data_IF_058194339362
#
_entry.id   IF_058194339362
#
_cell.length_a   1.000
_cell.length_b   1.000
_cell.length_c   1.000
_cell.angle_alpha   90.00
_cell.angle_beta   90.00
_cell.angle_gamma   90.00
#
_symmetry.space_group_name_H-M   'P 1'
#
loop_
_entity.id
_entity.type
_entity.pdbx_description
1 polymer ?
#
# COMPACT_ATOMS: atom_id res chain seq x y z
N UNK A 1 -1.35 -4.29 -1.31
CA UNK A 1 -2.37 -5.58 -1.62
C UNK A 1 -2.57 -6.87 -0.42
N UNK A 2 -3.63 -6.65 0.20
CA UNK A 2 -3.64 -7.44 1.63
C UNK A 2 -4.64 -8.64 0.74
N UNK A 3 -3.38 -9.54 0.35
CA UNK A 3 -3.66 -11.14 -0.29
C UNK A 3 -4.90 -12.12 0.18
N UNK A 4 -5.01 -11.49 1.82
CA UNK A 4 -6.01 -12.50 2.54
C UNK A 4 -7.57 -11.91 1.99
N UNK A 5 -7.79 -10.66 2.07
CA UNK A 5 -9.14 -9.53 1.99
C UNK A 5 -9.28 -10.57 0.34
N UNK A 6 -8.22 -10.77 -0.40
CA UNK A 6 -8.54 -10.86 -2.12
C UNK A 6 -8.95 -11.60 -2.06
N UNK A 7 -8.22 -13.08 -1.34
CA UNK A 7 -8.59 -14.63 -1.38
C UNK A 7 -9.93 -14.61 -0.90
N UNK A 8 -10.47 -13.89 0.45
CA UNK A 8 -11.80 -14.43 0.86
C UNK A 8 -12.93 -13.36 0.19
N UNK A 9 -12.56 -12.67 -0.59
CA UNK A 9 -13.28 -12.05 -1.52
C UNK A 9 -13.68 -12.81 -2.71
N UNK A 10 -12.39 -13.62 -3.12
CA UNK A 10 -12.56 -14.12 -4.34
C UNK A 10 -13.22 -15.62 -4.06
N UNK A 11 -13.03 -16.15 -2.60
CA UNK A 11 -13.47 -17.41 -2.56
C UNK A 11 -15.06 -17.48 -2.04
N UNK A 12 -15.64 -16.37 -1.77
CA UNK A 12 -17.11 -15.83 -1.46
C UNK A 12 -17.56 -15.76 -3.31
N UNK A 13 -17.01 -15.05 -4.44
CA UNK A 13 -17.42 -15.15 -5.97
C UNK A 13 -17.22 -16.44 -6.36
N UNK A 14 -16.14 -17.35 -6.06
CA UNK A 14 -16.13 -18.70 -6.31
C UNK A 14 -17.50 -20.04 -5.63
N UNK A 15 -18.01 -19.64 -4.73
CA UNK A 15 -18.97 -20.22 -4.13
C UNK A 15 -20.15 -19.98 -4.68
N UNK A 16 -20.74 -18.46 -4.76
CA UNK A 16 -21.58 -17.81 -5.46
C UNK A 16 -22.01 -18.41 -7.21
N UNK A 17 -20.76 -18.35 -7.69
CA UNK A 17 -20.56 -19.18 -9.06
C UNK A 17 -21.28 -20.22 -9.06
N UNK A 18 -20.34 -21.21 -8.20
CA UNK A 18 -20.83 -22.58 -7.99
C UNK A 18 -22.48 -22.52 -7.60
N UNK A 19 -22.86 -22.12 -6.85
CA UNK A 19 -24.41 -21.59 -6.46
C UNK A 19 -25.09 -21.63 -8.26
N UNK A 20 -24.78 -21.00 -8.48
CA UNK A 20 -25.45 -20.28 -9.78
C UNK A 20 -25.33 -21.76 -10.92
N UNK A 21 -23.89 -22.25 -11.01
CA UNK A 21 -23.93 -23.32 -11.70
C UNK A 21 -24.82 -24.58 -11.49
N UNK A 22 -24.73 -24.74 -9.99
CA UNK A 22 -25.85 -25.88 -9.49
C UNK A 22 -27.24 -25.51 -9.86
N UNK A 23 -27.88 -24.33 -9.67
CA UNK A 23 -29.12 -23.94 -9.80
C UNK A 23 -29.46 -24.08 -11.41
N UNK A 24 -28.33 -23.93 -12.48
CA UNK A 24 -28.78 -24.13 -13.81
C UNK A 24 -28.56 -25.58 -14.11
N UNK A 25 -27.99 -25.89 -13.62
CA UNK A 25 -28.05 -28.16 -14.12
C UNK A 25 -28.86 -28.23 -12.89
N UNK A 26 -29.30 -28.17 -11.93
CA UNK A 26 -31.11 -28.60 -11.47
C UNK A 26 -32.23 -28.50 -12.15
N UNK A 27 -31.98 -26.85 -12.77
CA UNK A 27 -33.26 -26.37 -13.70
C UNK A 27 -33.17 -27.07 -14.47
N UNK A 28 -32.04 -27.51 -15.47
CA UNK A 28 -31.51 -27.97 -16.28
C UNK A 28 -32.26 -29.15 -16.71
N UNK A 29 -31.61 -30.43 -15.87
CA UNK A 29 -32.56 -31.61 -15.52
C UNK A 29 -34.05 -32.09 -14.99
N UNK A 30 -34.54 -30.58 -14.54
CA UNK A 30 -35.96 -30.50 -13.74
C UNK A 30 -37.31 -30.50 -14.76
N UNK A 31 -36.53 -29.52 -15.96
CA UNK A 31 -37.59 -29.28 -17.17
C UNK A 31 -36.93 -29.80 -18.43
N UNK A 32 -36.43 -30.62 -18.54
CA UNK A 32 -35.34 -31.48 -19.45
C UNK A 32 -36.90 -32.16 -20.10
N UNK A 33 -37.83 -32.69 -19.47
CA UNK A 33 -38.38 -33.88 -19.99
C UNK A 33 -39.78 -34.14 -20.04
N UNK A 34 -40.16 -32.85 -20.51
CA UNK A 34 -41.75 -32.55 -20.50
C UNK A 34 -41.99 -31.76 -21.85
N UNK A 35 -42.79 -32.56 -22.51
CA UNK A 35 -43.26 -32.40 -23.76
C UNK A 35 -43.82 -30.96 -23.90
N UNK A 36 -43.49 -30.32 -25.27
CA UNK A 36 -43.69 -29.27 -25.49
C UNK A 36 -44.26 -28.27 -25.32
N UNK A 37 -45.26 -28.12 -24.25
CA UNK A 37 -46.60 -27.28 -23.61
C UNK A 37 -45.14 -26.82 -22.49
N UNK A 38 -44.38 -26.86 -22.36
CA UNK A 38 -43.81 -26.16 -20.51
C UNK A 38 -42.62 -25.38 -20.94
N UNK A 39 -42.75 -25.19 -22.63
CA UNK A 39 -40.94 -23.92 -23.18
C UNK A 39 -40.99 -22.73 -22.49
N UNK A 40 -42.51 -22.10 -21.57
CA UNK A 40 -42.11 -20.81 -20.81
C UNK A 40 -41.29 -20.86 -19.86
N UNK A 41 -41.69 -22.01 -19.20
CA UNK A 41 -40.38 -22.59 -17.77
C UNK A 41 -39.05 -22.45 -17.93
N UNK A 42 -39.02 -23.67 -18.69
CA UNK A 42 -37.41 -23.71 -19.32
C UNK A 42 -37.09 -22.26 -19.96
N UNK A 43 -37.52 -21.41 -20.27
CA UNK A 43 -36.90 -20.60 -21.15
C UNK A 43 -36.85 -19.53 -19.78
N UNK A 44 -38.14 -19.17 -19.06
CA UNK A 44 -37.60 -18.40 -18.11
C UNK A 44 -36.37 -18.76 -17.00
N UNK A 45 -36.18 -20.16 -16.74
CA UNK A 45 -35.09 -20.67 -16.31
C UNK A 45 -33.92 -20.19 -16.82
N UNK A 46 -33.59 -20.48 -18.15
CA UNK A 46 -32.47 -19.74 -19.10
C UNK A 46 -32.16 -18.46 -18.82
N UNK A 47 -33.00 -17.70 -19.13
CA UNK A 47 -33.20 -16.17 -18.80
C UNK A 47 -32.50 -16.17 -17.52
N UNK A 48 -33.26 -16.48 -16.52
CA UNK A 48 -32.89 -16.35 -14.97
C UNK A 48 -31.65 -16.56 -14.66
N UNK A 49 -31.12 -17.59 -14.98
CA UNK A 49 -29.57 -18.21 -15.39
C UNK A 49 -28.15 -17.10 -15.87
N UNK A 50 -29.04 -16.69 -16.89
CA UNK A 50 -28.07 -15.76 -17.42
C UNK A 50 -28.07 -14.09 -16.64
N UNK A 51 -29.42 -13.70 -16.15
CA UNK A 51 -29.63 -12.81 -15.16
C UNK A 51 -28.53 -12.47 -14.21
N UNK A 52 -28.20 -14.11 -13.76
CA UNK A 52 -27.36 -14.28 -12.33
C UNK A 52 -26.40 -14.39 -12.46
N UNK A 53 -25.76 -14.98 -13.86
CA UNK A 53 -24.67 -14.68 -14.06
C UNK A 53 -24.17 -13.07 -14.47
N UNK A 54 -24.74 -12.43 -15.00
CA UNK A 54 -24.42 -10.93 -14.95
C UNK A 54 -24.18 -10.06 -13.83
N UNK A 55 -25.73 -10.27 -12.98
CA UNK A 55 -25.44 -10.11 -11.56
C UNK A 55 -23.66 -10.15 -10.50
N UNK A 56 -23.84 -12.04 -11.05
CA UNK A 56 -22.42 -12.65 -10.26
C UNK A 56 -21.01 -11.24 -11.14
N UNK A 57 -20.88 -11.06 -12.04
CA UNK A 57 -19.80 -10.66 -13.07
C UNK A 57 -19.81 -9.50 -12.37
N UNK A 58 -21.02 -8.52 -12.48
CA UNK A 58 -20.84 -6.98 -11.83
C UNK A 58 -20.99 -7.24 -10.59
N UNK A 59 -21.59 -8.28 -9.25
CA UNK A 59 -20.53 -8.31 -8.21
C UNK A 59 -19.22 -8.06 -7.79
N UNK A 60 -18.79 -9.33 -8.73
CA UNK A 60 -17.44 -9.67 -8.42
C UNK A 60 -16.38 -8.50 -9.53
N UNK A 61 -16.90 -7.58 -10.07
CA UNK A 61 -15.95 -6.30 -10.65
C UNK A 61 -15.98 -5.35 -9.46
N UNK A 62 -17.35 -4.89 -8.95
CA UNK A 62 -17.75 -4.23 -7.55
C UNK A 62 -16.86 -4.30 -6.60
N UNK A 63 -17.28 -5.94 -6.04
CA UNK A 63 -16.14 -6.35 -4.89
C UNK A 63 -14.68 -6.45 -4.78
N UNK A 64 -14.39 -6.49 -5.65
CA UNK A 64 -12.78 -6.24 -6.53
C UNK A 64 -12.45 -4.81 -6.37
N UNK A 65 -13.01 -4.00 -7.06
CA UNK A 65 -12.75 -2.53 -7.21
C UNK A 65 -13.01 -1.82 -5.51
N UNK A 66 -13.60 -2.40 -4.93
CA UNK A 66 -14.07 -1.68 -3.58
C UNK A 66 -12.63 -2.06 -2.89
N UNK A 67 -12.34 -3.32 -3.00
CA UNK A 67 -11.19 -3.93 -1.69
C UNK A 67 -9.95 -2.94 -2.40
N UNK A 68 -9.84 -2.58 -3.14
CA UNK A 68 -8.74 -2.00 -4.16
C UNK A 68 -8.89 -0.63 -3.49
N UNK A 69 -10.06 0.08 -3.72
CA UNK A 69 -10.48 1.58 -3.42
C UNK A 69 -9.97 1.65 -1.71
N UNK A 70 -10.40 1.14 -0.89
CA UNK A 70 -10.25 0.50 0.56
C UNK A 70 -8.96 1.06 0.92
N UNK A 71 -7.81 -0.06 0.08
CA UNK A 71 -6.64 -0.14 0.85
C UNK A 71 -5.69 1.06 0.32
N UNK A 72 -5.80 1.96 -0.71
CA UNK A 72 -5.66 2.98 -1.07
C UNK A 72 -6.05 4.21 -0.22
N UNK A 73 -7.75 3.96 0.02
CA UNK A 73 -7.87 5.05 1.16
C UNK A 73 -7.28 4.74 2.71
N UNK A 74 -7.28 3.76 3.26
CA UNK A 74 -6.34 3.27 4.53
C UNK A 74 -5.47 3.87 4.61
N UNK A 75 -3.95 3.74 3.62
CA UNK A 75 -2.63 4.16 3.22
C UNK A 75 -2.68 5.45 3.18
N UNK A 76 -3.41 6.18 2.86
CA UNK A 76 -3.30 7.94 2.70
C UNK A 76 -3.71 8.08 4.02
N UNK A 77 -4.86 7.39 4.68
CA UNK A 77 -5.32 7.82 5.72
C UNK A 77 -4.16 7.64 7.19
N UNK A 78 -3.49 6.61 7.07
CA UNK A 78 -2.27 6.27 7.94
C UNK A 78 -0.93 7.29 7.86
N UNK A 79 -0.72 8.02 6.64
CA UNK A 79 0.05 9.21 5.77
C UNK A 79 -0.42 9.96 7.04
N UNK A 80 -1.58 10.72 6.44
CA UNK A 80 -2.47 12.07 7.21
C UNK A 80 -2.59 11.74 8.66
N UNK A 81 -2.54 10.41 9.36
CA UNK A 81 -2.84 10.03 10.89
C UNK A 81 -1.28 10.51 11.63
N UNK A 82 -0.44 9.86 10.72
CA UNK A 82 1.49 10.27 11.30
C UNK A 82 1.53 11.37 10.80
N UNK A 83 1.61 12.20 9.90
CA UNK A 83 1.63 13.81 9.69
C UNK A 83 0.67 14.37 10.63
N UNK A 84 -0.35 14.16 11.34
CA UNK A 84 -1.14 14.88 12.25
C UNK A 84 -0.58 14.81 13.71
N UNK A 85 -0.10 13.34 13.81
CA UNK A 85 0.52 13.12 15.12
C UNK A 85 1.74 13.31 15.30
N UNK A 86 2.42 13.43 14.43
CA UNK A 86 3.64 14.29 14.79
C UNK A 86 3.83 16.11 14.58
N UNK A 87 2.73 16.60 13.93
CA UNK A 87 2.63 17.93 14.30
C UNK A 87 2.29 18.72 15.53
N UNK A 88 1.46 17.35 15.92
CA UNK A 88 0.98 17.60 17.02
C UNK A 88 1.61 16.91 18.71
N UNK A 89 2.68 16.18 18.13
CA UNK A 89 3.27 15.38 19.20
C UNK A 89 4.30 16.42 20.16
N UNK A 90 3.88 15.95 21.58
CA UNK A 90 4.58 16.59 22.59
C UNK A 90 4.88 18.32 22.73
N UNK A 91 5.60 19.06 22.99
CA UNK A 91 5.22 20.41 22.73
C UNK A 91 5.34 21.06 22.08
N UNK A 92 4.61 22.00 20.97
CA UNK A 92 5.16 22.56 19.78
C UNK A 92 5.81 23.33 19.70
N UNK A 93 6.54 24.09 20.51
CA UNK A 93 7.56 25.18 20.85
C UNK A 93 8.75 24.29 20.16
N UNK A 94 9.11 23.24 20.32
CA UNK A 94 10.62 22.70 20.03
C UNK A 94 10.30 21.89 19.13
N UNK A 95 11.13 21.52 18.53
CA UNK A 95 11.73 20.83 17.07
C UNK A 95 10.84 21.19 16.02
N UNK A 96 10.47 22.62 15.45
CA UNK A 96 9.59 22.89 14.86
C UNK A 96 10.43 22.65 13.62
N UNK A 97 11.27 22.90 13.24
CA UNK A 97 12.21 22.54 12.15
C UNK A 97 12.30 21.35 11.93
N UNK A 98 12.70 20.24 12.71
CA UNK A 98 12.65 18.80 12.49
C UNK A 98 11.37 18.54 12.34
N UNK A 99 10.59 18.49 12.55
CA UNK A 99 9.32 18.02 12.27
C UNK A 99 8.62 18.44 11.21
N UNK A 100 8.73 19.82 10.64
CA UNK A 100 8.76 20.66 8.94
C UNK A 100 9.69 19.76 8.09
N UNK A 101 10.72 19.23 8.73
CA UNK A 101 11.73 18.52 7.80
C UNK A 101 11.28 16.85 7.66
N UNK A 102 10.65 16.38 8.71
CA UNK A 102 9.73 15.12 8.36
C UNK A 102 8.57 15.18 7.49
N UNK A 103 7.41 15.97 8.07
CA UNK A 103 6.47 16.06 6.77
C UNK A 103 6.72 16.44 5.75
N UNK A 104 7.73 17.70 5.18
CA UNK A 104 7.95 17.70 4.03
C UNK A 104 8.47 16.66 3.43
N UNK A 105 9.51 15.67 4.00
CA UNK A 105 9.79 14.94 3.39
C UNK A 105 8.87 13.79 2.34
N UNK A 106 7.61 13.29 3.75
CA UNK A 106 6.56 12.66 3.95
C UNK A 106 5.74 12.97 2.58
N UNK A 107 5.55 14.60 2.52
CA UNK A 107 4.89 14.96 1.45
C UNK A 107 5.43 15.04 0.56
N UNK A 108 6.56 14.80 0.26
CA UNK A 108 7.60 15.01 -1.38
C UNK A 108 7.11 13.17 -1.61
N UNK A 109 7.09 11.77 -0.80
CA UNK A 109 7.35 10.47 -0.65
C UNK A 109 5.58 10.61 -1.42
N UNK A 110 4.27 11.28 -0.38
CA UNK A 110 3.04 10.43 -1.00
C UNK A 110 2.93 11.77 -2.57
N UNK A 111 3.63 12.81 -3.04
CA UNK A 111 3.43 13.50 -4.27
C UNK A 111 3.85 12.71 -5.36
N UNK A 112 4.91 11.62 -5.26
CA UNK A 112 5.26 10.80 -6.02
C UNK A 112 5.03 9.22 -6.52
N UNK A 113 4.15 9.11 -5.36
CA UNK A 113 3.75 7.91 -5.07
C UNK A 113 2.61 6.85 -6.42
N UNK A 114 1.87 8.12 -7.12
CA UNK A 114 0.87 8.07 -8.32
C UNK A 114 1.60 7.36 -9.41
N UNK A 115 3.59 8.00 -9.52
CA UNK A 115 4.14 7.55 -10.49
C UNK A 115 5.00 5.85 -10.59
N UNK A 116 5.29 5.95 -9.10
CA UNK A 116 5.84 5.01 -8.96
C UNK A 116 5.06 3.30 -9.33
N UNK A 117 3.65 3.65 -8.58
CA UNK A 117 2.46 3.03 -8.74
C UNK A 117 1.56 2.37 -10.04
N UNK A 118 1.82 3.64 -10.92
CA UNK A 118 1.68 3.52 -12.17
C UNK A 118 2.71 2.83 -13.61
N UNK A 119 4.03 1.76 -12.16
CA UNK A 119 5.32 1.34 -13.34
C UNK A 119 4.55 -0.24 -13.20
N UNK A 120 5.37 -1.16 -13.61
CA UNK A 120 4.85 -2.53 -13.72
C UNK A 120 5.13 -3.08 -11.92
N UNK A 121 4.36 -3.95 -11.82
CA UNK A 121 3.97 -4.67 -10.33
C UNK A 121 5.30 -4.90 -10.10
N UNK A 122 6.24 -5.70 -10.91
CA UNK A 122 7.51 -6.52 -10.57
C UNK A 122 8.76 -5.40 -10.68
N UNK A 123 8.65 -4.21 -10.63
CA UNK A 123 9.49 -2.82 -10.89
C UNK A 123 10.44 -3.19 -9.62
N UNK A 124 11.65 -3.10 -9.71
CA UNK A 124 12.19 -2.84 -8.49
C UNK A 124 12.41 -1.92 -8.12
N UNK A 125 12.33 -0.37 -8.82
CA UNK A 125 12.09 0.96 -8.29
C UNK A 125 10.86 0.98 -7.27
N UNK A 126 9.59 -0.01 -7.57
CA UNK A 126 8.57 0.19 -7.24
C UNK A 126 8.56 -0.14 -5.74
N UNK A 127 9.14 -1.42 -5.37
CA UNK A 127 9.55 -2.04 -4.30
C UNK A 127 10.80 -1.24 -3.59
N UNK A 128 11.83 -0.36 -4.17
CA UNK A 128 12.66 0.35 -3.09
C UNK A 128 11.67 1.31 -2.85
N UNK A 129 10.67 2.09 -3.30
CA UNK A 129 9.60 3.04 -3.30
C UNK A 129 8.73 3.06 -2.23
N UNK A 130 8.26 1.40 -1.88
CA UNK A 130 7.33 1.21 -1.11
C UNK A 130 8.51 0.78 0.38
N UNK A 131 9.75 0.23 0.31
CA UNK A 131 10.85 0.19 1.42
C UNK A 131 10.86 1.48 1.57
N UNK A 132 11.21 2.41 0.89
CA UNK A 132 11.39 3.65 1.62
C UNK A 132 10.25 4.37 2.37
N UNK A 133 9.58 4.19 1.78
CA UNK A 133 8.20 5.04 2.36
C UNK A 133 7.67 4.52 3.53
N UNK A 134 8.09 3.37 4.06
CA UNK A 134 7.35 2.70 5.00
C UNK A 134 8.54 2.74 6.17
N UNK A 135 9.47 2.82 5.72
CA UNK A 135 10.88 3.24 6.53
C UNK A 135 10.43 4.65 6.88
N UNK A 136 10.06 5.98 6.12
CA UNK A 136 9.70 6.78 6.34
C UNK A 136 8.54 7.05 7.28
N UNK A 137 7.81 6.49 7.47
CA UNK A 137 6.70 6.50 7.62
C UNK A 137 7.20 5.99 9.19
N UNK A 138 7.91 4.74 9.57
CA UNK A 138 8.25 4.13 10.89
C UNK A 138 9.51 5.78 11.48
N UNK A 139 9.97 6.12 10.92
CA UNK A 139 11.16 7.56 11.66
C UNK A 139 9.87 8.60 12.06
N UNK A 140 9.28 8.81 11.06
CA UNK A 140 7.92 9.87 11.85
C UNK A 140 6.97 9.49 13.13
N UNK A 141 6.91 8.14 12.49
CA UNK A 141 5.78 7.62 13.79
C UNK A 141 6.67 7.62 15.51
N UNK A 142 8.33 6.95 15.43
CA UNK A 142 9.33 6.56 16.54
C UNK A 142 9.65 8.16 17.38
N UNK A 143 9.72 9.18 16.02
CA UNK A 143 10.13 11.09 16.11
C UNK A 143 8.45 11.30 17.04
N UNK A 144 7.53 11.04 16.55
CA UNK A 144 6.75 11.30 17.35
C UNK A 144 6.22 10.93 18.90
N UNK A 145 6.27 9.48 18.43
CA UNK A 145 6.06 8.60 20.19
C UNK A 145 7.50 9.70 21.01
N UNK A 146 8.72 9.96 20.48
CA UNK A 146 9.68 10.22 21.70
C UNK A 146 9.25 11.70 21.77
N UNK A 147 8.64 12.57 21.32
CA UNK A 147 8.31 13.97 21.48
C UNK A 147 7.30 13.92 22.68
N UNK A 148 6.18 13.04 22.32
CA UNK A 148 5.28 12.56 23.29
C UNK A 148 5.92 12.11 24.74
N UNK A 149 6.89 11.44 24.80
CA UNK A 149 7.91 11.40 25.78
C UNK A 149 8.68 12.08 26.50
N UNK A 150 9.00 12.96 26.09
CA UNK A 150 10.73 13.63 25.63
C UNK A 150 10.47 14.40 27.29
N UNK A 151 11.63 14.71 27.96
CA UNK A 151 11.37 16.02 29.05
C UNK A 151 11.92 17.33 28.60
N UNK A 152 11.01 17.69 28.30
CA UNK A 152 10.84 19.01 27.88
C UNK A 152 11.92 20.20 29.02
N UNK A 153 11.44 19.52 30.23
CA UNK A 153 12.11 20.65 31.20
C UNK A 153 13.73 20.61 31.44
N UNK A 154 14.46 19.69 31.24
CA UNK A 154 15.99 19.38 31.25
C UNK A 154 16.42 19.63 29.95
N UNK A 155 15.68 19.29 28.77
CA UNK A 155 16.39 19.32 27.29
C UNK A 155 17.30 18.35 27.12
N UNK A 156 17.73 17.47 27.98
CA UNK A 156 18.99 16.35 27.56
C UNK A 156 18.14 15.51 26.14
N UNK A 157 19.00 15.25 25.27
CA UNK A 157 18.72 14.34 24.39
C UNK A 157 18.73 14.69 22.78
N UNK A 158 18.21 16.22 22.77
CA UNK A 158 18.04 16.83 21.44
C UNK A 158 18.66 16.10 20.35
N UNK A 159 19.30 14.93 20.04
CA UNK A 159 20.39 15.02 19.13
C UNK A 159 19.54 13.70 18.41
N UNK A 160 18.76 12.84 19.48
CA UNK A 160 18.40 11.69 18.40
C UNK A 160 17.30 12.30 17.18
N UNK A 161 16.35 13.44 17.14
CA UNK A 161 14.88 13.87 16.47
C UNK A 161 15.92 14.56 15.16
N UNK A 162 17.20 15.26 15.55
CA UNK A 162 18.10 15.60 14.31
C UNK A 162 18.69 14.62 13.76
N UNK A 163 19.16 13.50 13.95
CA UNK A 163 20.00 11.90 13.36
C UNK A 163 18.53 11.51 12.79
N UNK A 164 17.58 11.62 13.10
CA UNK A 164 16.29 10.63 12.67
C UNK A 164 15.69 11.62 11.30
N UNK A 165 16.11 12.29 11.19
CA UNK A 165 15.74 13.44 10.23
C UNK A 165 17.00 13.89 9.09
N UNK A 166 18.46 13.59 9.55
CA UNK A 166 19.21 13.75 8.46
C UNK A 166 19.31 11.93 8.22
N UNK A 167 19.16 11.31 8.45
CA UNK A 167 18.91 9.68 8.18
C UNK A 167 17.24 9.62 7.41
N UNK A 168 16.58 9.81 7.29
CA UNK A 168 15.58 10.16 6.51
C UNK A 168 15.76 11.24 5.27
N UNK A 169 16.51 12.26 5.74
CA UNK A 169 16.94 12.88 4.28
C UNK A 169 17.65 12.28 3.23
N UNK A 170 19.21 11.37 4.12
CA UNK A 170 19.91 10.58 3.33
C UNK A 170 19.07 9.89 2.50
N UNK A 171 18.57 9.15 3.24
CA UNK A 171 17.49 8.40 2.17
C UNK A 171 17.08 8.33 1.19
N UNK A 172 16.06 9.31 1.46
CA UNK A 172 15.32 9.82 0.42
C UNK A 172 15.64 10.49 -0.92
N UNK A 173 17.58 11.03 -0.86
CA UNK A 173 18.87 11.38 -1.93
C UNK A 173 19.18 10.41 -2.26
N UNK A 174 19.55 9.35 -1.29
CA UNK A 174 19.84 8.01 -2.32
C UNK A 174 18.89 7.48 -3.31
N UNK A 175 17.28 7.78 -2.66
CA UNK A 175 16.06 7.10 -3.89
C UNK A 175 16.22 7.89 -4.96
N UNK A 176 16.26 9.56 -4.59
CA UNK A 176 16.46 9.79 -5.83
C UNK A 176 17.44 9.83 -6.92
N UNK A 177 18.55 9.56 -6.24
CA UNK A 177 20.02 9.57 -7.22
C UNK A 177 19.30 8.54 -8.41
N UNK A 178 19.07 6.95 -7.16
CA UNK A 178 18.21 5.48 -7.83
C UNK A 178 17.66 5.81 -8.77
N UNK A 179 16.68 6.82 -8.72
CA UNK A 179 15.72 7.07 -9.97
C UNK A 179 15.94 7.63 -10.73
N UNK A 180 16.73 8.64 -10.73
CA UNK A 180 17.81 9.12 -12.23
C UNK A 180 18.70 8.47 -12.57
N UNK A 181 19.25 7.81 -12.14
CA UNK A 181 19.94 7.03 -13.05
C UNK A 181 19.12 5.38 -13.50
N UNK A 182 18.34 4.94 -12.94
CA UNK A 182 17.34 4.33 -13.81
C UNK A 182 17.15 4.85 -15.25
N UNK A 183 16.34 6.36 -14.74
CA UNK A 183 16.01 7.02 -15.89
C UNK A 183 17.05 7.27 -17.38
N UNK A 184 17.98 7.78 -16.66
CA UNK A 184 19.05 7.83 -17.43
C UNK A 184 19.62 6.68 -18.13
N UNK A 185 19.08 5.61 -17.45
CA UNK A 185 19.59 4.06 -18.18
C UNK A 185 19.05 3.36 -19.30
N UNK A 186 17.37 4.19 -19.32
CA UNK A 186 16.56 3.66 -20.24
C UNK A 186 16.62 4.31 -21.82
N UNK A 187 17.26 5.74 -21.53
CA UNK A 187 18.09 6.48 -22.40
C UNK A 187 19.41 6.10 -22.93
N UNK A 188 19.98 5.17 -22.06
CA UNK A 188 21.84 4.86 -22.57
C UNK A 188 22.11 2.95 -22.56
N UNK A 189 22.18 2.65 -23.53
CA UNK A 189 22.39 1.20 -22.95
C UNK A 189 23.84 0.83 -22.53
N UNK A 190 24.15 1.16 -20.79
CA UNK A 190 25.24 0.94 -20.36
C UNK A 190 25.21 0.48 -19.03
N UNK A 191 25.01 -0.95 -18.94
CA UNK A 191 25.44 -2.11 -17.45
C UNK A 191 25.22 -1.44 -16.65
N UNK A 192 23.90 -2.02 -15.58
CA UNK A 192 23.90 -1.61 -14.30
C UNK A 192 24.81 -1.73 -13.48
N UNK A 193 25.10 -0.55 -12.61
CA UNK A 193 26.05 -0.57 -11.50
C UNK A 193 25.11 -1.12 -10.20
N UNK A 194 25.04 -2.32 -10.27
CA UNK A 194 24.80 -2.72 -9.02
C UNK A 194 24.86 -2.23 -7.44
N UNK A 195 25.95 -1.58 -7.52
CA UNK A 195 26.37 -1.20 -6.07
C UNK A 195 25.47 -0.02 -5.60
N UNK A 196 24.86 0.90 -6.65
CA UNK A 196 24.05 1.76 -5.69
C UNK A 196 22.26 1.13 -5.49
N UNK A 197 22.05 0.06 -5.45
CA UNK A 197 20.91 -0.35 -5.06
C UNK A 197 21.73 -1.28 -4.07
N UNK A 198 22.72 -1.78 -4.11
CA UNK A 198 23.11 -2.33 -2.68
C UNK A 198 23.38 -1.64 -1.80
N UNK A 199 23.80 -0.13 -1.99
CA UNK A 199 24.08 0.89 -0.97
C UNK A 199 22.52 1.39 -0.74
N UNK A 200 21.70 1.63 -1.33
CA UNK A 200 20.48 1.14 -1.11
C UNK A 200 19.89 0.66 -0.11
N UNK A 201 19.96 -0.78 0.20
CA UNK A 201 19.69 -2.10 0.52
C UNK A 201 20.41 -2.08 1.81
N UNK A 202 21.65 -1.74 1.86
CA UNK A 202 22.46 -1.56 3.58
C UNK A 202 22.05 0.00 3.99
N UNK A 203 21.66 1.21 3.15
CA UNK A 203 20.99 2.44 4.24
C UNK A 203 19.82 1.88 4.99
N UNK A 204 18.95 0.82 4.24
CA UNK A 204 17.89 0.81 4.36
C UNK A 204 17.84 0.02 5.75
N UNK A 205 19.14 -1.36 5.62
CA UNK A 205 19.16 -2.04 6.61
C UNK A 205 19.89 -1.38 8.27
N UNK A 206 20.99 -0.66 7.66
CA UNK A 206 21.19 0.04 9.16
C UNK A 206 19.93 1.10 9.94
N UNK A 207 19.36 1.76 8.58
CA UNK A 207 17.86 2.40 9.46
C UNK A 207 17.25 1.53 10.41
N UNK A 208 16.70 0.06 9.43
CA UNK A 208 15.72 -0.79 10.27
C UNK A 208 16.80 -0.90 11.77
N UNK A 209 17.99 -1.17 11.72
CA UNK A 209 19.15 -2.11 12.70
C UNK A 209 18.90 -0.41 13.82
N UNK A 210 18.92 0.41 13.45
CA UNK A 210 19.13 1.72 14.06
C UNK A 210 17.79 2.36 14.92
N UNK A 211 16.89 1.59 14.05
CA UNK A 211 15.15 2.24 14.67
C UNK A 211 14.83 0.78 15.74
N UNK A 212 15.99 -0.22 15.77
CA UNK A 212 15.34 -1.36 16.88
C UNK A 212 15.61 -0.80 18.33
N UNK A 213 16.82 -0.11 18.24
CA UNK A 213 18.03 0.03 19.88
C UNK A 213 17.41 1.56 20.04
N UNK A 214 16.81 2.18 19.50
CA UNK A 214 16.27 3.56 20.05
C UNK A 214 15.66 4.34 21.14
N UNK A 215 14.97 3.17 21.32
CA UNK A 215 13.73 2.96 22.41
C UNK A 215 14.21 1.95 23.94
N UNK A 216 15.56 1.65 23.62
CA UNK A 216 15.62 1.20 25.24
C UNK A 216 17.19 -0.12 25.29
N UNK A 217 18.12 0.07 25.41
CA UNK A 217 18.53 -0.49 26.30
C UNK A 217 18.56 0.48 27.71
#
# INVERSE_FOLDING_TARGET
MNIKKLIKTNIINLIIFGLIMLFRVVSGMLFNDHDAGSSGLATLSTVLSFVFIVLWAAYTVYSNMTVVKEEKLEKKRTITEVKTRLSKAGNRRFFVNERNILVTLLDSLETREKYFYAMDPNSKLRELFDLTEHQMLRNATNVSEYLETFDYISGKDTGYVGTVCADSQKLLDKFNKLVELTVTYDDTSRDYDTREIDDMIDALETMRETGKGALGS
#
